data_IF_425782817261
#
_entry.id   IF_425782817261
#
_cell.length_a   1.000
_cell.length_b   1.000
_cell.length_c   1.000
_cell.angle_alpha   90.00
_cell.angle_beta   90.00
_cell.angle_gamma   90.00
#
_symmetry.space_group_name_H-M   'P 1'
#
loop_
_entity.id
_entity.type
_entity.pdbx_description
1 polymer ?
#
# COMPACT_ATOMS: atom_id res chain seq x y z
N UNK A 1 -24.38 -9.16 -10.65
CA UNK A 1 -25.08 -7.95 -9.94
C UNK A 1 -25.33 -8.47 -8.45
N UNK A 2 -24.91 -7.41 -7.56
CA UNK A 2 -24.99 -7.48 -6.25
C UNK A 2 -26.12 -6.61 -5.78
N UNK A 3 -26.87 -7.02 -4.99
CA UNK A 3 -27.61 -6.61 -4.68
C UNK A 3 -27.83 -6.66 -3.38
N UNK A 4 -28.33 -5.40 -2.82
CA UNK A 4 -28.59 -5.38 -0.79
C UNK A 4 -27.55 -6.24 -0.16
N UNK A 5 -27.04 -4.88 0.67
CA UNK A 5 -26.82 -5.62 1.51
C UNK A 5 -27.81 -4.90 3.10
N UNK A 6 -28.20 -5.95 4.16
CA UNK A 6 -28.86 -5.08 5.37
C UNK A 6 -28.29 -5.45 6.41
N UNK A 7 -27.86 -4.18 7.27
CA UNK A 7 -27.13 -4.36 8.80
C UNK A 7 -27.94 -4.69 9.28
N UNK A 8 -27.10 -5.22 10.51
CA UNK A 8 -27.93 -6.11 11.65
C UNK A 8 -27.29 -4.76 13.22
N UNK A 9 -28.00 -5.01 13.72
CA UNK A 9 -27.88 -4.21 15.31
C UNK A 9 -26.62 -3.90 15.93
N UNK A 10 -26.73 -3.03 16.73
CA UNK A 10 -24.97 -3.20 17.03
C UNK A 10 -25.46 -2.86 18.90
N UNK A 11 -24.45 -4.36 19.65
CA UNK A 11 -24.91 -4.44 21.23
C UNK A 11 -23.07 -3.74 21.65
N UNK A 12 -23.38 -3.32 22.51
CA UNK A 12 -22.42 -3.07 23.66
C UNK A 12 -22.35 -3.75 24.65
N UNK A 13 -20.99 -5.11 24.05
CA UNK A 13 -20.94 -5.72 24.78
C UNK A 13 -20.69 -5.67 25.82
N UNK A 14 -20.45 -4.34 26.57
CA UNK A 14 -20.27 -4.61 28.48
C UNK A 14 -21.79 -5.30 29.35
N UNK A 15 -22.77 -5.80 28.68
CA UNK A 15 -23.73 -6.56 29.22
C UNK A 15 -24.05 -7.45 28.21
N UNK A 16 -23.96 -8.49 27.89
CA UNK A 16 -24.22 -9.71 27.24
C UNK A 16 -24.31 -9.63 26.18
N UNK A 17 -24.37 -9.50 24.79
CA UNK A 17 -25.02 -9.47 23.89
C UNK A 17 -25.24 -9.62 22.89
N UNK A 18 -26.00 -8.66 21.92
CA UNK A 18 -26.77 -9.59 20.79
C UNK A 18 -26.01 -8.82 19.54
N UNK A 19 -26.58 -10.53 18.91
CA UNK A 19 -26.38 -10.22 17.66
C UNK A 19 -27.41 -9.25 16.40
N UNK A 20 -27.27 -9.09 15.25
CA UNK A 20 -27.80 -7.95 14.20
C UNK A 20 -29.41 -8.82 14.55
N UNK A 21 -30.12 -7.85 15.00
CA UNK A 21 -31.82 -8.68 15.00
C UNK A 21 -32.25 -7.85 13.72
N UNK A 22 -32.06 -9.04 12.49
CA UNK A 22 -33.02 -9.07 11.49
C UNK A 22 -33.66 -10.27 11.30
N UNK A 23 -34.59 -10.65 11.46
CA UNK A 23 -35.38 -11.78 11.26
C UNK A 23 -34.17 -12.83 10.97
N UNK A 24 -34.13 -13.57 11.94
CA UNK A 24 -33.35 -14.91 11.01
C UNK A 24 -33.84 -16.00 10.70
N UNK A 25 -35.17 -15.49 9.82
CA UNK A 25 -35.92 -16.77 9.52
C UNK A 25 -35.40 -17.85 8.49
N UNK A 26 -33.75 -17.91 8.99
CA UNK A 26 -33.50 -19.06 8.20
C UNK A 26 -32.60 -20.27 8.48
N UNK A 27 -33.33 -20.71 9.49
CA UNK A 27 -32.38 -22.05 9.74
C UNK A 27 -33.80 -23.01 9.61
N UNK A 28 -33.21 -24.29 9.32
CA UNK A 28 -34.22 -25.29 8.66
C UNK A 28 -35.33 -25.65 9.87
N UNK A 29 -36.28 -25.76 9.78
CA UNK A 29 -37.39 -25.79 11.00
C UNK A 29 -37.01 -27.25 11.99
N UNK A 30 -35.75 -27.78 11.57
CA UNK A 30 -35.62 -28.70 12.68
C UNK A 30 -34.28 -28.33 13.66
N UNK A 31 -33.98 -27.55 13.46
CA UNK A 31 -32.52 -26.64 14.78
C UNK A 31 -33.11 -26.97 15.94
N UNK A 32 -32.65 -27.87 17.00
CA UNK A 32 -32.86 -27.75 18.50
C UNK A 32 -33.23 -26.51 19.11
N UNK A 33 -32.73 -25.80 19.05
CA UNK A 33 -32.81 -24.38 19.70
C UNK A 33 -34.08 -23.33 19.43
N UNK A 34 -35.11 -22.54 20.12
CA UNK A 34 -35.35 -21.32 20.06
C UNK A 34 -34.11 -20.52 19.54
N UNK A 35 -34.52 -19.77 18.60
CA UNK A 35 -34.09 -18.84 18.00
C UNK A 35 -34.76 -17.33 18.77
N UNK A 36 -33.92 -16.76 19.38
CA UNK A 36 -34.52 -15.31 20.36
C UNK A 36 -34.41 -14.25 19.45
N UNK A 37 -35.12 -13.44 19.35
CA UNK A 37 -35.00 -11.99 18.52
C UNK A 37 -33.95 -11.22 19.10
N UNK A 38 -32.63 -10.96 18.68
CA UNK A 38 -32.11 -10.35 19.62
C UNK A 38 -33.07 -8.43 20.19
N UNK A 39 -32.93 -8.35 21.44
CA UNK A 39 -33.06 -7.16 21.83
C UNK A 39 -32.28 -6.43 21.75
N UNK A 40 -32.46 -4.98 21.00
CA UNK A 40 -31.88 -4.10 21.42
C UNK A 40 -32.02 -3.21 22.46
N UNK A 41 -30.86 -2.24 22.90
CA UNK A 41 -30.74 -1.35 23.91
C UNK A 41 -31.61 -0.37 23.84
N UNK A 42 -32.23 0.98 24.36
CA UNK A 42 -33.24 1.93 23.79
C UNK A 42 -32.07 2.96 23.02
N UNK A 43 -32.78 3.04 22.02
CA UNK A 43 -32.11 4.18 21.23
C UNK A 43 -31.30 3.35 20.03
N UNK A 44 -31.11 1.91 20.03
CA UNK A 44 -30.66 0.85 18.90
C UNK A 44 -31.66 0.64 18.21
N UNK A 45 -31.00 -0.04 16.83
CA UNK A 45 -31.68 -0.57 16.45
C UNK A 45 -30.63 -1.33 14.91
N UNK A 46 -31.23 -2.31 13.86
CA UNK A 46 -30.55 -2.13 13.33
C UNK A 46 -30.25 -1.61 11.61
N UNK A 47 -30.95 -0.81 11.85
CA UNK A 47 -30.44 0.87 11.00
C UNK A 47 -30.03 1.88 11.57
N UNK A 48 -29.90 1.70 13.24
CA UNK A 48 -28.70 2.50 13.84
C UNK A 48 -28.13 1.72 15.05
N UNK A 49 -27.11 1.32 13.97
CA UNK A 49 -26.24 0.40 15.34
C UNK A 49 -25.41 0.95 16.15
N UNK A 50 -25.20 2.08 15.67
CA UNK A 50 -24.79 3.10 16.63
C UNK A 50 -25.12 3.92 17.71
N UNK A 51 -26.81 3.79 17.83
CA UNK A 51 -27.38 4.51 18.53
C UNK A 51 -27.61 5.88 17.73
N UNK A 52 -28.92 6.46 18.18
CA UNK A 52 -29.52 7.91 17.49
C UNK A 52 -28.51 9.24 17.04
N UNK A 53 -27.07 9.02 17.79
CA UNK A 53 -26.47 9.88 17.45
C UNK A 53 -25.25 9.42 16.13
N UNK A 54 -24.93 8.34 15.90
CA UNK A 54 -24.23 7.89 15.62
C UNK A 54 -24.79 7.02 13.81
N UNK A 55 -24.16 6.73 12.75
CA UNK A 55 -24.93 6.14 12.23
C UNK A 55 -23.73 5.12 11.28
N UNK A 56 -24.62 4.31 10.17
CA UNK A 56 -23.94 3.44 9.85
C UNK A 56 -24.69 3.06 8.34
N UNK A 57 -24.03 3.25 7.31
CA UNK A 57 -24.21 3.35 5.74
C UNK A 57 -22.86 2.03 4.65
N UNK A 58 -23.97 1.53 4.05
CA UNK A 58 -23.20 0.64 2.95
C UNK A 58 -23.63 0.91 2.05
N UNK A 59 -22.55 0.92 0.99
CA UNK A 59 -22.67 0.98 -0.43
C UNK A 59 -23.25 -0.53 -1.04
N UNK A 60 -24.50 -0.41 -1.73
CA UNK A 60 -25.26 -1.65 -2.57
C UNK A 60 -24.01 -1.90 -3.94
N UNK A 61 -23.76 -0.65 -4.37
CA UNK A 61 -22.74 -1.04 -5.30
C UNK A 61 -21.21 -1.98 -5.05
N UNK A 62 -20.93 -1.00 -4.06
CA UNK A 62 -19.11 -1.62 -4.23
C UNK A 62 -19.16 -2.14 -2.49
N UNK A 63 -20.20 -2.30 -1.84
CA UNK A 63 -20.00 -2.76 -0.27
C UNK A 63 -19.01 -1.97 0.58
N UNK A 64 -18.80 -0.64 0.13
CA UNK A 64 -18.43 0.25 1.22
C UNK A 64 -18.68 0.78 1.86
N UNK A 65 -18.61 0.56 3.33
CA UNK A 65 -18.77 0.78 4.72
C UNK A 65 -18.63 2.05 5.58
N UNK A 66 -19.49 2.64 5.87
CA UNK A 66 -18.92 3.98 6.20
C UNK A 66 -19.79 3.69 7.74
N UNK A 67 -19.13 4.49 8.80
CA UNK A 67 -20.03 4.26 10.05
C UNK A 67 -19.05 5.75 10.74
N UNK A 68 -20.44 5.79 12.63
CA UNK A 68 -19.49 7.07 12.83
C UNK A 68 -20.39 6.29 14.51
N UNK A 69 -19.70 6.74 15.52
CA UNK A 69 -20.32 6.67 16.37
C UNK A 69 -19.64 7.57 17.41
N UNK A 70 -20.47 7.75 18.29
CA UNK A 70 -20.37 9.02 19.19
C UNK A 70 -20.08 8.50 21.19
N UNK A 71 -20.16 7.08 21.11
CA UNK A 71 -20.56 6.34 21.91
C UNK A 71 -19.08 5.27 22.31
N UNK A 72 -18.49 5.56 22.94
CA UNK A 72 -17.85 4.08 23.37
C UNK A 72 -17.92 2.86 23.73
N UNK A 73 -17.26 1.93 23.19
CA UNK A 73 -17.51 0.59 23.44
C UNK A 73 -17.37 -0.38 22.56
N UNK A 74 -18.00 -1.38 22.80
CA UNK A 74 -18.00 -2.92 21.68
C UNK A 74 -19.42 -2.93 20.98
N UNK A 75 -19.19 -2.58 19.33
CA UNK A 75 -20.74 -3.23 18.78
C UNK A 75 -19.62 -4.17 17.97
N UNK A 76 -21.21 -4.72 17.86
CA UNK A 76 -21.63 -6.17 17.27
C UNK A 76 -22.09 -5.58 15.72
N UNK A 77 -21.40 -5.58 14.79
CA UNK A 77 -22.72 -5.62 13.49
C UNK A 77 -22.71 -6.79 12.50
N UNK A 78 -23.92 -7.02 12.26
CA UNK A 78 -23.74 -8.62 11.51
C UNK A 78 -24.37 -7.55 9.82
N UNK A 79 -23.80 -8.42 9.20
CA UNK A 79 -24.16 -8.29 7.69
C UNK A 79 -24.97 -9.56 6.89
N UNK A 80 -25.58 -8.97 6.09
CA UNK A 80 -26.51 -10.26 5.06
C UNK A 80 -26.09 -9.88 3.69
N UNK A 81 -25.18 -10.76 2.81
CA UNK A 81 -25.34 -9.97 1.43
C UNK A 81 -26.15 -10.85 0.63
N UNK A 82 -26.54 -10.64 -0.56
CA UNK A 82 -27.45 -11.38 -0.87
C UNK A 82 -27.22 -11.42 -2.35
N UNK A 83 -26.27 -12.96 -2.90
CA UNK A 83 -26.49 -12.60 -4.29
C UNK A 83 -27.58 -12.84 -5.39
N UNK A 84 -28.03 -11.96 -6.74
CA UNK A 84 -28.62 -12.35 -7.44
C UNK A 84 -27.77 -12.42 -8.98
N UNK A 85 -28.51 -13.34 -9.75
CA UNK A 85 -28.57 -13.58 -11.14
C UNK A 85 -29.65 -13.84 -11.83
N UNK A 86 -29.47 -12.79 -12.88
CA UNK A 86 -31.06 -12.62 -13.20
C UNK A 86 -32.24 -12.64 -12.45
N UNK A 87 -32.42 -12.03 -11.50
CA UNK A 87 -33.20 -11.79 -10.54
C UNK A 87 -33.43 -12.84 -9.73
N UNK A 88 -32.92 -14.17 -9.65
CA UNK A 88 -33.11 -14.88 -9.18
C UNK A 88 -32.03 -15.15 -7.81
N UNK A 89 -32.26 -15.35 -6.61
CA UNK A 89 -31.46 -15.41 -5.28
C UNK A 89 -30.73 -17.02 -5.58
N UNK A 90 -29.22 -16.43 -5.63
CA UNK A 90 -28.70 -17.68 -6.11
C UNK A 90 -27.63 -18.40 -4.54
N UNK A 91 -26.84 -16.44 -3.99
CA UNK A 91 -26.51 -17.15 -2.66
C UNK A 91 -26.85 -16.18 -1.67
N UNK A 92 -26.43 -16.41 -0.50
CA UNK A 92 -26.80 -15.56 0.82
C UNK A 92 -25.49 -15.64 1.55
N UNK A 93 -24.66 -15.03 2.18
CA UNK A 93 -23.51 -14.95 3.45
C UNK A 93 -23.58 -13.92 4.14
N UNK A 94 -23.56 -14.59 5.39
CA UNK A 94 -24.00 -13.79 6.86
C UNK A 94 -22.10 -13.23 7.19
N UNK A 95 -22.09 -11.71 7.56
CA UNK A 95 -20.68 -11.82 8.31
C UNK A 95 -20.44 -10.63 9.70
N UNK A 96 -19.94 -11.53 9.93
CA UNK A 96 -20.71 -10.52 11.93
C UNK A 96 -18.69 -9.81 11.51
N UNK A 97 -18.84 -8.45 11.92
CA UNK A 97 -17.65 -7.55 12.15
C UNK A 97 -17.84 -7.12 13.64
N UNK A 98 -16.93 -7.30 14.79
CA UNK A 98 -17.22 -6.29 16.09
C UNK A 98 -16.07 -5.29 16.10
N UNK A 99 -16.43 -4.26 16.00
CA UNK A 99 -16.13 -2.86 16.07
C UNK A 99 -16.15 -2.45 17.22
N UNK A 100 -14.53 -2.01 17.89
CA UNK A 100 -14.20 -1.35 19.04
C UNK A 100 -13.80 0.08 19.03
N UNK A 101 -15.03 0.91 19.52
CA UNK A 101 -14.92 1.94 19.44
C UNK A 101 -14.25 2.65 20.71
N UNK A 102 -13.19 3.37 20.80
CA UNK A 102 -12.55 4.28 21.81
C UNK A 102 -12.14 5.69 22.15
N UNK A 103 -12.00 5.85 22.83
CA UNK A 103 -11.91 7.78 22.96
C UNK A 103 -10.20 7.41 22.25
N UNK A 104 -9.46 8.27 21.35
CA UNK A 104 -8.50 8.46 20.77
C UNK A 104 -7.95 10.04 21.33
N UNK A 105 -6.74 10.21 21.51
CA UNK A 105 -6.31 11.39 21.64
C UNK A 105 -6.02 12.11 19.77
N UNK A 106 -5.66 13.03 19.21
CA UNK A 106 -5.81 13.43 18.21
C UNK A 106 -4.90 12.98 17.81
N UNK A 107 -4.66 12.21 16.50
CA UNK A 107 -3.60 11.68 15.45
C UNK A 107 -3.57 12.12 14.69
N UNK A 108 -2.24 12.23 14.24
CA UNK A 108 -1.80 13.06 12.55
C UNK A 108 -1.29 11.84 12.04
N UNK A 109 -1.61 11.66 10.69
CA UNK A 109 -0.21 10.25 10.17
C UNK A 109 0.41 10.75 9.27
N UNK A 110 1.39 9.56 9.50
CA UNK A 110 3.05 9.89 9.49
C UNK A 110 3.05 10.74 8.58
N UNK A 111 3.74 11.41 8.12
CA UNK A 111 4.11 12.41 6.71
C UNK A 111 5.80 12.19 6.20
N UNK A 112 6.06 11.84 5.11
CA UNK A 112 7.30 11.82 4.41
C UNK A 112 8.88 13.29 4.65
N UNK A 113 9.56 12.67 5.04
CA UNK A 113 10.56 13.67 5.32
C UNK A 113 11.19 14.43 3.75
N UNK A 114 11.16 15.61 3.48
CA UNK A 114 11.50 16.16 2.19
C UNK A 114 13.08 15.36 2.43
N UNK A 115 13.31 14.71 0.70
CA UNK A 115 14.28 14.21 0.38
C UNK A 115 14.72 14.92 -0.55
N UNK A 116 16.29 14.49 -0.75
CA UNK A 116 16.90 15.73 -1.73
C UNK A 116 17.21 14.25 -2.77
N UNK A 117 16.19 14.51 -3.74
CA UNK A 117 16.52 13.86 -5.28
C UNK A 117 17.70 13.46 -5.64
N UNK A 118 18.91 12.44 -6.07
CA UNK A 118 20.17 12.57 -6.44
C UNK A 118 20.19 13.33 -7.31
N UNK A 119 19.10 12.88 -8.23
CA UNK A 119 19.01 13.88 -9.50
C UNK A 119 18.80 15.44 -9.80
N UNK A 120 18.28 16.23 -8.73
CA UNK A 120 18.83 17.24 -8.43
C UNK A 120 17.00 18.03 -7.97
N UNK A 121 16.07 17.25 -7.93
CA UNK A 121 14.87 17.58 -7.40
C UNK A 121 14.66 17.26 -6.06
N UNK A 122 13.43 17.95 -5.40
CA UNK A 122 13.15 18.14 -4.02
C UNK A 122 11.83 17.24 -3.89
N UNK A 123 11.54 16.25 -3.15
CA UNK A 123 10.42 15.47 -2.77
C UNK A 123 9.77 14.80 -4.04
N UNK A 124 11.08 14.23 -5.30
CA UNK A 124 10.39 13.68 -6.53
C UNK A 124 10.34 12.13 -6.27
N UNK A 125 9.33 11.80 -6.69
CA UNK A 125 8.51 10.32 -6.92
C UNK A 125 9.27 9.54 -8.08
N UNK A 126 9.70 10.12 -9.01
CA UNK A 126 9.89 10.10 -10.49
C UNK A 126 11.42 9.77 -10.43
N UNK A 127 12.13 8.96 -11.43
CA UNK A 127 13.02 8.32 -11.29
C UNK A 127 13.92 8.46 -12.84
N UNK A 128 14.62 8.40 -13.63
CA UNK A 128 15.24 8.60 -15.06
C UNK A 128 16.30 8.26 -14.83
N UNK A 129 16.62 6.67 -14.89
CA UNK A 129 18.05 6.32 -15.13
C UNK A 129 18.44 5.45 -16.64
N UNK A 130 19.64 5.79 -17.10
CA UNK A 130 20.02 4.32 -17.93
C UNK A 130 20.33 3.67 -17.36
N UNK A 131 20.72 1.93 -18.15
CA UNK A 131 20.88 1.19 -18.18
C UNK A 131 22.18 1.56 -17.78
N UNK A 132 22.83 0.35 -16.91
CA UNK A 132 24.14 0.62 -15.89
C UNK A 132 24.21 1.75 -15.12
N UNK A 133 23.51 2.24 -14.98
CA UNK A 133 23.54 3.17 -13.87
C UNK A 133 22.74 2.94 -12.12
N UNK A 134 23.82 3.62 -11.11
CA UNK A 134 22.93 3.44 -10.19
C UNK A 134 22.50 4.31 -9.72
N UNK A 135 20.94 3.74 -9.08
CA UNK A 135 20.47 4.95 -8.25
C UNK A 135 20.17 4.34 -6.80
N UNK A 136 20.54 5.55 -6.28
CA UNK A 136 20.35 5.01 -3.98
C UNK A 136 19.63 6.36 -3.79
N UNK A 137 18.55 6.23 -3.35
CA UNK A 137 17.88 7.58 -2.43
C UNK A 137 17.08 6.72 -1.00
N UNK A 138 16.87 7.82 -0.24
CA UNK A 138 16.88 7.60 0.97
C UNK A 138 15.18 7.76 0.88
N UNK A 139 14.07 6.81 1.73
CA UNK A 139 13.06 6.76 2.44
C UNK A 139 12.64 6.87 3.47
N UNK A 140 12.23 7.91 3.75
CA UNK A 140 12.33 8.36 5.40
C UNK A 140 10.75 8.82 5.69
N UNK A 141 10.45 8.56 6.67
CA UNK A 141 9.24 9.12 7.62
C UNK A 141 8.88 9.46 8.91
N UNK A 142 8.33 10.50 9.05
CA UNK A 142 8.39 10.83 10.46
C UNK A 142 6.87 10.70 10.79
N UNK A 143 7.03 10.84 12.47
CA UNK A 143 5.45 11.10 12.91
C UNK A 143 5.18 12.59 13.72
N UNK A 144 4.08 13.61 13.04
CA UNK A 144 4.09 14.79 13.39
C UNK A 144 3.75 15.20 14.66
N UNK A 145 2.94 13.80 15.66
CA UNK A 145 2.66 14.31 17.12
C UNK A 145 3.50 14.69 17.81
N UNK A 146 2.89 15.27 19.51
CA UNK A 146 3.86 14.99 20.11
C UNK A 146 3.28 14.71 21.54
N UNK A 147 3.41 13.75 22.52
CA UNK A 147 4.67 13.17 21.47
C UNK A 147 4.85 11.85 20.05
N UNK A 148 5.73 11.94 19.97
CA UNK A 148 5.52 11.28 18.33
C UNK A 148 5.31 9.32 18.62
N UNK A 149 4.72 9.18 18.20
CA UNK A 149 4.65 7.62 17.62
C UNK A 149 5.02 6.81 16.75
N UNK A 150 5.17 5.28 17.54
CA UNK A 150 6.34 4.77 16.66
C UNK A 150 5.69 4.11 15.18
N UNK A 151 6.50 4.32 14.29
CA UNK A 151 6.49 4.12 12.82
C UNK A 151 6.93 2.83 12.76
N UNK A 152 6.13 2.19 11.69
CA UNK A 152 6.29 0.95 10.75
C UNK A 152 6.41 1.04 9.64
N UNK A 153 7.48 1.03 8.67
CA UNK A 153 7.51 1.17 7.40
C UNK A 153 7.91 -0.05 6.61
N UNK A 154 7.10 -0.06 5.74
CA UNK A 154 7.49 -1.21 4.65
C UNK A 154 7.73 -1.01 3.03
N UNK A 155 8.59 -1.33 2.62
CA UNK A 155 8.73 -0.99 0.88
C UNK A 155 8.56 -2.22 -0.10
N UNK A 156 7.66 -2.73 -0.63
CA UNK A 156 7.46 -3.26 -1.37
C UNK A 156 7.21 -3.26 -3.34
N UNK A 157 7.24 -4.15 -4.03
CA UNK A 157 7.62 -3.91 -5.09
C UNK A 157 8.53 -5.49 -6.04
N UNK A 158 7.62 -5.20 -7.15
CA UNK A 158 8.21 -6.32 -8.26
C UNK A 158 9.89 -6.29 -8.38
N UNK A 159 10.13 -4.91 -8.50
CA UNK A 159 11.97 -4.18 -8.59
C UNK A 159 12.89 -5.37 -8.01
N UNK A 160 12.25 -5.87 -7.06
CA UNK A 160 13.32 -6.47 -5.45
C UNK A 160 13.11 -8.47 -5.97
N UNK A 161 12.24 -8.62 -6.80
CA UNK A 161 12.68 -9.86 -7.07
C UNK A 161 12.85 -10.05 -8.34
N UNK A 162 14.34 -11.00 -7.87
CA UNK A 162 15.39 -11.36 -8.78
C UNK A 162 14.91 -12.17 -10.29
N UNK A 163 13.25 -12.54 -10.01
CA UNK A 163 13.14 -13.25 -11.37
C UNK A 163 12.31 -12.14 -12.25
N UNK A 164 12.34 -11.26 -11.72
CA UNK A 164 11.63 -9.85 -12.12
C UNK A 164 12.80 -8.92 -12.99
N UNK A 165 13.73 -8.41 -12.15
CA UNK A 165 14.87 -7.96 -12.22
C UNK A 165 16.25 -8.37 -11.96
N UNK A 166 17.29 -8.40 -12.63
CA UNK A 166 18.84 -8.73 -12.61
C UNK A 166 19.72 -8.28 -12.74
N UNK A 167 20.44 -7.19 -11.66
CA UNK A 167 20.13 -7.38 -10.61
C UNK A 167 19.05 -7.11 -9.88
N UNK A 168 18.22 -7.44 -8.56
CA UNK A 168 17.10 -6.80 -8.18
C UNK A 168 17.57 -5.40 -7.66
N UNK A 169 17.09 -4.62 -7.57
CA UNK A 169 16.95 -3.35 -6.36
C UNK A 169 17.17 -4.21 -4.97
N UNK A 170 17.33 -3.24 -3.91
CA UNK A 170 17.77 -3.47 -2.63
C UNK A 170 16.88 -2.05 -1.87
N UNK A 171 16.79 -2.45 -0.54
CA UNK A 171 16.38 -1.70 0.63
C UNK A 171 17.13 -2.30 1.86
N UNK A 172 17.63 -1.09 2.94
CA UNK A 172 18.40 -1.34 3.76
C UNK A 172 18.23 -2.21 4.47
N UNK A 173 18.33 -3.60 4.91
CA UNK A 173 17.97 -4.95 5.39
C UNK A 173 16.56 -5.18 4.27
N UNK A 174 17.22 -6.59 4.36
CA UNK A 174 16.37 -7.29 3.48
C UNK A 174 14.79 -7.58 3.81
N UNK A 175 13.93 -7.38 3.25
CA UNK A 175 12.77 -7.34 3.13
C UNK A 175 11.64 -7.14 4.84
N UNK A 176 12.86 -6.40 5.72
CA UNK A 176 12.75 -5.90 7.53
C UNK A 176 11.72 -4.76 7.19
N UNK A 177 10.48 -4.87 8.15
CA UNK A 177 9.85 -4.23 8.72
C UNK A 177 10.40 -3.25 9.89
N UNK A 178 11.00 -1.84 9.14
CA UNK A 178 11.53 -0.81 9.54
C UNK A 178 10.79 0.27 10.36
N UNK A 179 11.61 -0.01 11.92
CA UNK A 179 11.08 0.77 13.00
C UNK A 179 10.95 2.11 13.11
N UNK A 180 10.65 3.07 13.76
CA UNK A 180 10.79 4.02 14.58
C UNK A 180 11.01 3.86 16.29
N UNK A 181 11.84 4.63 16.85
CA UNK A 181 11.57 4.44 18.51
C UNK A 181 11.59 5.41 18.55
N UNK A 182 10.31 6.36 19.06
CA UNK A 182 11.07 7.74 19.47
C UNK A 182 11.33 7.52 21.36
N UNK A 183 10.90 6.64 21.90
CA UNK A 183 11.28 6.24 23.20
C UNK A 183 12.97 6.39 23.47
N UNK A 184 13.62 5.99 22.69
CA UNK A 184 14.88 6.13 22.51
C UNK A 184 15.50 7.03 21.41
N UNK A 185 15.05 7.92 21.18
CA UNK A 185 15.24 9.00 20.28
C UNK A 185 15.46 8.75 18.89
N UNK A 186 14.77 7.48 18.00
CA UNK A 186 14.28 7.46 16.64
C UNK A 186 13.31 7.60 15.99
N UNK A 187 13.21 8.79 16.21
CA UNK A 187 11.55 9.81 15.82
C UNK A 187 11.71 9.42 13.85
N UNK A 188 12.54 8.98 13.47
CA UNK A 188 12.59 8.38 11.93
C UNK A 188 12.43 6.97 11.43
N UNK A 189 11.62 6.62 10.73
CA UNK A 189 11.25 5.17 9.89
C UNK A 189 12.21 5.15 8.43
N UNK A 190 13.52 5.16 8.49
CA UNK A 190 14.21 5.46 7.23
C UNK A 190 14.82 3.89 6.57
N UNK A 191 14.77 4.20 5.64
CA UNK A 191 15.72 3.02 4.81
C UNK A 191 16.16 3.46 3.35
N UNK A 192 17.25 3.28 2.51
CA UNK A 192 17.89 3.14 1.98
C UNK A 192 17.22 2.64 0.38
N UNK A 193 16.88 3.26 -0.35
CA UNK A 193 16.85 1.87 -1.79
C UNK A 193 17.89 2.54 -2.47
N UNK A 194 18.72 1.17 -3.27
CA UNK A 194 19.44 1.30 -3.85
C UNK A 194 19.40 0.16 -4.71
N UNK A 195 19.82 0.68 -6.38
CA UNK A 195 20.00 -0.37 -7.51
C UNK A 195 20.85 -0.40 -8.42
N UNK A 196 21.85 -0.93 -8.44
CA UNK A 196 22.62 -1.14 -9.84
C UNK A 196 21.75 -2.09 -10.80
N UNK A 197 21.56 -0.73 -12.00
CA UNK A 197 20.91 -1.29 -13.18
C UNK A 197 22.40 -2.51 -13.91
N UNK A 198 21.39 -2.99 -14.99
CA UNK A 198 21.73 -3.71 -15.89
C UNK A 198 21.72 -3.54 -16.81
N UNK A 199 22.51 -4.19 -18.17
CA UNK A 199 22.13 -4.24 -19.92
C UNK A 199 20.92 -5.20 -19.62
N UNK A 200 19.77 -4.32 -20.82
CA UNK A 200 18.24 -5.21 -20.55
C UNK A 200 17.24 -5.41 -19.94
N UNK A 201 17.35 -3.69 -18.82
CA UNK A 201 16.38 -3.84 -18.27
C UNK A 201 15.54 -2.62 -18.37
N UNK A 202 15.88 -1.71 -19.47
CA UNK A 202 15.36 -0.82 -19.92
C UNK A 202 14.17 -1.22 -20.67
N UNK A 203 12.95 -0.55 -20.40
CA UNK A 203 11.54 -0.71 -20.97
C UNK A 203 10.66 0.48 -20.42
N UNK A 204 9.38 0.23 -21.68
CA UNK A 204 8.34 1.75 -21.71
C UNK A 204 7.70 1.98 -20.58
N UNK A 205 7.41 0.94 -19.65
CA UNK A 205 6.75 1.90 -18.49
C UNK A 205 7.79 1.57 -17.17
N UNK A 206 7.77 2.49 -16.14
CA UNK A 206 8.46 2.42 -15.31
C UNK A 206 8.41 1.81 -14.27
N UNK A 207 9.46 0.71 -13.32
CA UNK A 207 9.66 0.59 -12.65
C UNK A 207 8.93 0.72 -11.10
N UNK A 208 8.12 0.29 -10.73
CA UNK A 208 7.07 0.49 -9.73
C UNK A 208 7.84 -0.22 -8.32
N UNK A 209 7.90 0.94 -6.63
CA UNK A 209 7.89 0.76 -5.62
C UNK A 209 6.79 1.35 -4.84
N UNK A 210 6.47 0.90 -3.85
CA UNK A 210 5.44 1.47 -3.04
C UNK A 210 6.02 1.86 -1.79
N UNK A 211 6.05 2.81 -0.84
CA UNK A 211 6.58 2.51 0.71
C UNK A 211 5.21 3.03 1.45
N UNK A 212 5.00 1.92 2.22
CA UNK A 212 3.74 2.43 3.35
C UNK A 212 4.36 2.29 4.73
N UNK A 213 3.53 3.22 5.50
CA UNK A 213 4.25 3.69 6.88
C UNK A 213 2.74 3.63 7.63
N UNK A 214 2.84 2.80 8.79
CA UNK A 214 1.88 3.51 9.72
C UNK A 214 2.31 3.47 11.19
N UNK A 215 1.13 4.41 11.83
CA UNK A 215 1.78 4.69 13.17
C UNK A 215 0.78 3.49 14.13
N UNK A 216 1.86 4.07 15.04
CA UNK A 216 0.73 2.84 16.28
C UNK A 216 -0.03 4.40 17.40
N UNK A 217 -0.66 5.27 16.85
CA UNK A 217 -1.25 6.17 17.77
C UNK A 217 -3.14 6.07 17.34
N UNK A 218 -3.73 6.18 17.83
CA UNK A 218 -4.95 5.83 18.22
C UNK A 218 -6.43 6.78 17.22
N UNK A 219 -6.90 6.45 16.28
CA UNK A 219 -6.79 5.33 15.70
C UNK A 219 -5.19 5.25 14.82
N UNK A 220 -4.60 3.97 14.42
CA UNK A 220 -3.72 3.97 13.66
C UNK A 220 -3.85 4.55 12.31
N UNK A 221 -2.98 5.74 11.92
CA UNK A 221 -3.24 6.37 10.55
C UNK A 221 -1.95 5.47 9.92
N UNK A 222 -1.89 5.46 8.20
CA UNK A 222 -1.26 4.88 7.46
C UNK A 222 -0.76 5.67 6.12
N UNK A 223 0.24 6.30 5.89
CA UNK A 223 0.63 6.91 4.70
C UNK A 223 1.63 6.20 3.37
N UNK A 224 1.10 5.83 2.38
CA UNK A 224 1.77 5.32 0.91
C UNK A 224 1.85 5.87 0.01
N UNK A 225 3.21 5.81 -0.33
CA UNK A 225 3.92 6.38 -1.75
C UNK A 225 4.35 5.75 -2.91
N UNK A 226 4.51 5.81 -3.66
CA UNK A 226 4.69 5.39 -5.18
C UNK A 226 5.78 5.81 -5.60
N UNK A 227 6.92 5.26 -5.80
CA UNK A 227 7.97 5.80 -6.83
C UNK A 227 8.16 5.08 -7.78
N UNK A 228 8.71 5.92 -9.02
CA UNK A 228 8.95 5.41 -10.18
C UNK A 228 10.01 5.81 -10.76
N UNK A 229 10.25 3.95 -11.36
CA UNK A 229 11.61 4.61 -12.07
C UNK A 229 11.94 4.21 -13.28
N UNK A 230 12.26 5.03 -13.92
CA UNK A 230 12.24 4.15 -15.34
C UNK A 230 13.73 4.21 -15.79
N UNK A 231 13.73 3.25 -16.44
CA UNK A 231 15.12 3.08 -17.07
C UNK A 231 15.23 2.84 -18.94
N UNK A 232 16.06 3.74 -19.17
CA UNK A 232 16.36 3.86 -21.14
C UNK A 232 17.51 3.11 -21.15
N UNK A 233 17.17 2.81 -22.85
CA UNK A 233 18.49 2.03 -22.89
C UNK A 233 19.76 3.24 -23.12
N UNK A 234 20.98 2.60 -22.65
CA UNK A 234 22.15 3.21 -22.88
C UNK A 234 22.61 3.78 -24.40
N UNK A 235 22.28 5.48 -24.69
CA UNK A 235 22.60 6.06 -26.22
C UNK A 235 24.03 5.03 -26.51
N UNK A 236 24.05 4.93 -27.87
CA UNK A 236 24.65 4.16 -29.08
C UNK A 236 25.85 5.32 -28.48
N UNK A 237 27.29 5.17 -28.78
CA UNK A 237 28.20 6.22 -29.31
C UNK A 237 28.09 6.91 -30.14
N UNK A 238 27.72 7.89 -30.48
CA UNK A 238 27.33 9.07 -31.53
C UNK A 238 28.48 8.88 -32.53
N UNK A 239 29.44 9.19 -32.49
CA UNK A 239 30.78 9.04 -33.44
C UNK A 239 31.77 7.77 -33.41
N UNK A 240 31.81 7.46 -34.22
CA UNK A 240 33.22 7.04 -34.41
C UNK A 240 34.54 7.54 -35.04
N UNK A 241 35.57 7.78 -34.57
CA UNK A 241 36.44 8.76 -34.54
C UNK A 241 37.61 7.80 -35.70
N UNK A 242 38.24 7.81 -36.59
CA UNK A 242 39.43 7.76 -37.45
C UNK A 242 39.76 8.16 -39.14
N UNK A 243 40.90 7.46 -39.58
CA UNK A 243 40.88 8.03 -41.15
C UNK A 243 39.94 6.80 -41.93
N UNK A 244 39.62 7.97 -42.65
CA UNK A 244 38.34 7.11 -43.57
C UNK A 244 39.23 6.73 -45.37
N UNK A 245 40.39 7.16 -45.19
CA UNK A 245 41.77 7.36 -46.35
C UNK A 245 43.19 7.24 -46.01
N UNK A 246 43.44 5.63 -46.09
CA UNK A 246 44.24 5.05 -45.46
C UNK A 246 45.15 4.43 -46.90
N UNK A 247 46.63 4.22 -46.54
CA UNK A 247 47.70 3.94 -47.12
C UNK A 247 47.67 2.53 -46.76
N UNK A 248 47.75 1.67 -47.99
CA UNK A 248 48.37 0.28 -48.03
C UNK A 248 49.45 -0.01 -47.55
N UNK A 249 48.88 -1.07 -46.22
CA UNK A 249 49.89 -1.66 -45.15
C UNK A 249 49.93 -0.55 -44.06
N UNK A 250 49.10 0.51 -43.76
CA UNK A 250 48.99 0.88 -42.46
C UNK A 250 47.92 0.82 -41.45
N UNK A 251 48.72 0.70 -40.75
CA UNK A 251 47.88 0.37 -39.30
C UNK A 251 46.81 1.69 -38.97
N UNK A 252 45.52 1.27 -38.85
CA UNK A 252 44.43 2.29 -38.30
C UNK A 252 43.86 2.01 -37.08
N UNK A 253 43.77 3.45 -36.11
CA UNK A 253 43.15 3.06 -34.80
C UNK A 253 41.63 3.80 -35.33
N UNK A 254 41.09 3.46 -34.91
CA UNK A 254 39.26 3.64 -34.83
C UNK A 254 38.96 3.83 -33.36
N UNK A 255 38.54 5.06 -32.63
CA UNK A 255 37.68 5.25 -31.54
C UNK A 255 36.85 5.55 -31.18
N UNK A 256 35.53 5.70 -30.06
CA UNK A 256 34.69 6.16 -29.89
C UNK A 256 34.50 6.99 -28.91
N UNK A 257 33.05 7.91 -28.75
CA UNK A 257 33.28 8.79 -27.08
C UNK A 257 32.95 7.92 -26.50
N UNK A 258 33.54 8.26 -25.49
CA UNK A 258 33.65 7.40 -23.76
C UNK A 258 32.18 7.40 -23.28
N UNK A 259 32.06 6.43 -22.80
CA UNK A 259 30.68 6.49 -22.51
C UNK A 259 30.78 5.55 -21.04
N UNK A 260 31.03 6.29 -19.68
CA UNK A 260 31.50 5.79 -18.12
C UNK A 260 30.53 4.27 -17.64
N UNK A 261 29.49 4.63 -18.67
CA UNK A 261 28.46 3.32 -18.26
C UNK A 261 28.53 2.00 -19.32
N UNK A 262 29.17 2.13 -20.24
CA UNK A 262 29.65 1.17 -20.61
C UNK A 262 31.14 0.52 -20.41
N UNK A 263 31.28 -0.50 -20.01
CA UNK A 263 32.07 -1.46 -20.16
C UNK A 263 32.96 -2.06 -21.03
N UNK A 264 32.62 -1.87 -22.61
CA UNK A 264 33.19 -2.03 -23.72
C UNK A 264 32.62 -2.26 -24.80
N UNK A 265 33.28 -2.24 -25.78
CA UNK A 265 32.89 -2.00 -27.19
C UNK A 265 32.91 -3.33 -28.30
N UNK A 266 31.96 -4.08 -28.88
CA UNK A 266 32.52 -4.79 -29.49
C UNK A 266 32.23 -4.15 -31.17
N UNK A 267 33.38 -4.51 -32.15
CA UNK A 267 33.37 -3.57 -33.59
C UNK A 267 33.44 -4.82 -34.28
N UNK A 268 32.46 -5.09 -35.19
CA UNK A 268 32.14 -6.14 -36.02
C UNK A 268 32.41 -5.44 -37.38
N UNK A 269 33.50 -5.79 -38.22
CA UNK A 269 34.14 -5.31 -39.67
C UNK A 269 33.58 -6.26 -40.84
#
# INVERSE_FOLDING_TARGET
NHAGVFGGGANNVGNGGAGPGGSLTWYPTNYPWPIEEVSYAGGYSYQQPFGPTGYYYISASNGLTKYKSNNQGKFVVGLIIKEYRDGTLIGISTREVQLNIIACPPNDAPSLTPNINPQGGFDSTEYFIEEGENLCFDIAFVDPDVPADSLTLNVNGQIFDSLFTNPPATVGGYFDTIYSDPLNGIDTAKTTFCWDTDCGQSQILPYILSASVSDRGCPPKTTSIVYEVTVSKTNPPANIYGSVIECQNAETVYTTDDNPNISGYTWDV
#
